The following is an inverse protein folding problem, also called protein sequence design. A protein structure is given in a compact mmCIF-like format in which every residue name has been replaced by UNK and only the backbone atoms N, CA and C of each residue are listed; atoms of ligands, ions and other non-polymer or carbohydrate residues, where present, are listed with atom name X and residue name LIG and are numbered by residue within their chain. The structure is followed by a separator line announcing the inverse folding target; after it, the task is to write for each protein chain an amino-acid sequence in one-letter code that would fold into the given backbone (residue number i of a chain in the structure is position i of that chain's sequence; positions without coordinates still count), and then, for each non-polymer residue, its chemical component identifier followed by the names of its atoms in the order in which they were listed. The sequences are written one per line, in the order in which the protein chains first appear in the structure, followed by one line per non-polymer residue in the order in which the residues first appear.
data_IF_974263052571
#
_entry.id   IF_974263052571
#
_cell.length_a   1.000
_cell.length_b   1.000
_cell.length_c   1.000
_cell.angle_alpha   90.00
_cell.angle_beta   90.00
_cell.angle_gamma   90.00
#
_symmetry.space_group_name_H-M   'P 1'
#
loop_
_entity.id
_entity.type
_entity.pdbx_description
1 polymer ?
#
# COMPACT_ATOMS: atom_id res chain seq x y z
N UNK A 1 46.50 -19.87 -29.56
CA UNK A 1 46.17 -19.70 -27.95
C UNK A 1 45.27 -18.24 -27.98
N UNK A 2 43.84 -18.30 -28.10
CA UNK A 2 42.84 -17.33 -27.66
C UNK A 2 43.28 -17.39 -26.22
N UNK A 3 43.56 -15.44 -26.00
CA UNK A 3 43.20 -15.08 -24.38
C UNK A 3 41.66 -14.66 -24.24
N UNK A 4 40.99 -15.28 -23.63
CA UNK A 4 39.62 -15.28 -22.74
C UNK A 4 39.59 -14.00 -22.42
N UNK A 5 39.35 -12.83 -22.55
CA UNK A 5 39.31 -11.93 -21.70
C UNK A 5 38.18 -11.68 -21.05
N UNK A 6 38.37 -11.78 -19.81
CA UNK A 6 37.23 -11.66 -18.80
C UNK A 6 36.82 -10.05 -18.67
N UNK A 7 35.36 -9.74 -18.98
CA UNK A 7 34.77 -8.56 -18.39
C UNK A 7 34.06 -8.32 -17.41
N UNK A 8 34.83 -8.24 -16.22
CA UNK A 8 34.08 -7.78 -14.78
C UNK A 8 32.81 -6.82 -14.98
N UNK A 9 31.25 -7.33 -15.23
CA UNK A 9 30.27 -6.56 -14.92
C UNK A 9 29.98 -5.93 -13.65
N UNK A 10 30.76 -4.26 -13.20
CA UNK A 10 30.17 -3.94 -12.09
C UNK A 10 28.66 -3.43 -12.05
N UNK A 11 28.19 -4.05 -11.36
CA UNK A 11 26.46 -4.23 -10.84
C UNK A 11 26.55 -2.97 -9.62
N UNK A 12 26.60 -1.70 -10.39
CA UNK A 12 26.48 -0.15 -9.29
C UNK A 12 25.25 -0.71 -8.66
N UNK A 13 25.09 -1.17 -7.57
CA UNK A 13 23.61 -0.30 -6.89
C UNK A 13 23.50 1.04 -6.12
N UNK A 14 22.90 1.52 -7.13
CA UNK A 14 22.26 2.92 -6.47
C UNK A 14 21.51 2.49 -5.48
N UNK A 15 22.14 3.01 -4.40
CA UNK A 15 21.87 3.24 -2.59
C UNK A 15 20.76 4.41 -3.17
N UNK A 16 19.34 4.52 -3.73
CA UNK A 16 18.42 5.48 -3.61
C UNK A 16 18.02 5.49 -2.07
N UNK A 17 18.63 6.75 -1.21
CA UNK A 17 17.94 7.46 -0.39
C UNK A 17 16.45 7.48 -0.61
N UNK A 18 15.98 6.52 -0.32
CA UNK A 18 14.26 6.66 -0.09
C UNK A 18 13.97 7.85 1.10
N UNK A 19 13.36 8.91 1.20
CA UNK A 19 12.77 9.49 2.15
C UNK A 19 12.04 8.30 3.26
N UNK A 20 12.53 7.52 3.75
CA UNK A 20 11.87 6.49 4.48
C UNK A 20 10.44 6.72 4.97
N UNK A 21 9.46 6.29 4.43
CA UNK A 21 8.08 5.91 5.08
C UNK A 21 7.84 5.08 6.34
N UNK A 22 7.02 6.10 6.92
CA UNK A 22 6.65 5.87 8.56
C UNK A 22 5.93 4.81 8.75
N UNK A 23 6.36 3.53 7.89
CA UNK A 23 5.55 2.44 8.77
C UNK A 23 5.78 0.72 8.66
N UNK A 24 5.54 0.05 9.52
CA UNK A 24 5.86 -1.65 9.35
C UNK A 24 6.31 -1.86 8.41
N UNK A 25 7.51 -2.10 8.02
CA UNK A 25 7.70 -2.91 6.67
C UNK A 25 6.62 -4.10 6.57
N UNK A 26 6.68 -4.94 5.54
CA UNK A 26 5.96 -5.53 5.10
C UNK A 26 4.25 -5.51 5.41
N UNK A 27 3.92 -4.60 5.95
CA UNK A 27 2.35 -4.61 6.02
C UNK A 27 1.50 -3.64 5.54
N UNK A 28 0.53 -3.79 5.15
CA UNK A 28 -0.21 -3.29 4.62
C UNK A 28 -0.98 -2.25 5.08
N UNK A 29 -1.11 -0.94 4.68
CA UNK A 29 -1.80 0.39 5.27
C UNK A 29 -3.01 1.34 4.36
N UNK A 30 -3.74 1.62 5.15
CA UNK A 30 -4.69 2.53 4.17
C UNK A 30 -3.89 4.08 4.45
N UNK A 31 -3.96 5.13 3.45
CA UNK A 31 -3.13 5.99 3.21
C UNK A 31 -3.74 6.84 4.36
N UNK A 32 -4.63 6.74 4.52
CA UNK A 32 -5.11 7.54 5.86
C UNK A 32 -4.84 7.15 7.40
N UNK A 33 -4.65 6.05 7.39
CA UNK A 33 -3.66 5.37 8.95
C UNK A 33 -1.68 5.86 8.11
N UNK A 34 -1.67 5.98 7.15
CA UNK A 34 -0.23 6.66 7.26
C UNK A 34 -0.01 7.55 6.99
N UNK A 35 -1.02 8.69 7.02
CA UNK A 35 -0.84 10.24 7.57
C UNK A 35 -1.27 10.54 8.96
N UNK A 36 -1.93 9.33 9.72
CA UNK A 36 -2.21 9.98 11.20
C UNK A 36 -0.71 9.00 11.74
N UNK A 37 -0.12 8.06 10.93
CA UNK A 37 1.52 7.99 11.81
C UNK A 37 2.59 9.31 11.85
N UNK A 38 2.60 9.63 9.97
CA UNK A 38 3.55 10.81 9.91
C UNK A 38 3.00 11.52 8.65
N UNK A 39 2.26 12.58 8.68
CA UNK A 39 1.53 13.29 8.09
C UNK A 39 3.05 13.57 7.02
N UNK A 40 4.27 13.43 6.74
CA UNK A 40 5.26 13.69 5.93
C UNK A 40 5.29 12.24 4.98
N UNK A 41 4.23 11.44 5.10
CA UNK A 41 4.00 10.32 4.44
C UNK A 41 3.10 10.56 2.99
N UNK A 42 2.72 11.83 3.07
CA UNK A 42 2.20 11.94 2.33
C UNK A 42 2.39 12.40 0.71
N UNK A 43 3.88 12.92 0.63
CA UNK A 43 4.74 12.84 -0.89
C UNK A 43 4.91 11.16 -1.07
N UNK A 44 4.77 10.53 -0.33
CA UNK A 44 5.30 8.78 -0.32
C UNK A 44 4.32 8.74 -1.09
N UNK A 45 3.02 8.49 -0.81
CA UNK A 45 1.51 8.53 -0.93
C UNK A 45 1.24 8.71 -2.49
N UNK A 46 1.59 10.14 -2.56
CA UNK A 46 1.40 10.57 -4.13
C UNK A 46 2.41 9.90 -5.06
N UNK A 47 3.49 9.53 -4.48
CA UNK A 47 4.66 8.76 -5.65
C UNK A 47 4.33 7.72 -5.59
N UNK A 48 3.51 6.74 -4.90
CA UNK A 48 2.97 5.30 -5.26
C UNK A 48 2.04 5.38 -6.14
N UNK A 49 0.85 5.94 -5.79
CA UNK A 49 -0.41 6.53 -6.65
C UNK A 49 -0.01 6.60 -7.85
N UNK A 50 0.60 7.47 -8.22
CA UNK A 50 1.37 8.05 -9.51
C UNK A 50 1.89 6.78 -10.12
N UNK A 51 2.77 5.84 -9.47
CA UNK A 51 3.65 4.47 -10.05
C UNK A 51 2.60 3.94 -10.91
N UNK A 52 1.27 3.54 -9.35
CA UNK A 52 0.01 2.90 -9.68
C UNK A 52 -0.66 3.74 -11.06
N UNK A 53 -0.45 4.39 -11.85
CA UNK A 53 -0.91 6.07 -12.53
C UNK A 53 -2.38 5.82 -12.00
N UNK A 54 -2.70 6.01 -10.65
CA UNK A 54 -3.78 6.40 -10.08
C UNK A 54 -3.64 8.32 -9.81
N UNK A 55 -4.78 8.49 -9.58
CA UNK A 55 -5.46 10.22 -9.12
C UNK A 55 -4.57 10.13 -7.96
N UNK A 56 -4.43 11.23 -7.88
CA UNK A 56 -3.79 11.98 -6.25
C UNK A 56 -4.40 12.48 -5.51
N UNK A 57 -6.12 12.80 -5.92
CA UNK A 57 -6.88 13.15 -5.16
C UNK A 57 -7.27 12.59 -3.90
N UNK A 58 -8.11 13.55 -2.70
CA UNK A 58 -8.11 12.75 -1.17
C UNK A 58 -8.98 11.61 -0.92
N UNK A 59 -9.27 11.68 -2.09
CA UNK A 59 -10.15 10.34 -2.21
C UNK A 59 -9.18 8.62 -2.12
N UNK A 60 -8.43 9.00 -3.31
CA UNK A 60 -7.49 8.09 -3.35
C UNK A 60 -6.00 7.94 -2.40
N UNK A 61 -5.48 9.00 -1.75
CA UNK A 61 -4.91 9.17 -1.06
C UNK A 61 -5.35 8.78 0.63
N UNK A 62 -6.61 8.52 0.86
CA UNK A 62 -7.39 8.16 2.26
C UNK A 62 -7.90 6.89 2.21
N UNK A 63 -8.41 6.57 0.78
CA UNK A 63 -9.14 5.14 0.92
C UNK A 63 -8.03 4.31 -0.28
N UNK A 64 -7.28 4.44 -0.62
CA UNK A 64 -6.26 3.45 -1.31
C UNK A 64 -4.84 2.66 -0.03
N UNK A 65 -5.15 1.34 -0.40
CA UNK A 65 -4.29 0.56 0.16
C UNK A 65 -2.95 0.50 -0.21
N UNK A 66 -1.86 0.64 0.35
CA UNK A 66 -0.43 0.59 0.13
C UNK A 66 0.21 -0.49 1.00
N UNK A 67 1.09 -1.08 0.23
CA UNK A 67 2.63 -2.10 0.70
C UNK A 67 3.14 -1.51 1.27
N UNK A 68 3.80 -1.61 2.69
CA UNK A 68 4.95 -0.69 2.75
C UNK A 68 6.16 -1.96 2.55
N UNK A 69 7.39 -1.57 1.57
CA UNK A 69 8.41 -2.32 1.26
C UNK A 69 9.04 -2.64 1.84
N UNK A 70 9.46 -3.61 2.52
CA UNK A 70 10.80 -4.21 2.98
C UNK A 70 11.71 -2.99 2.74
N UNK A 71 12.89 -3.59 3.20
CA UNK A 71 14.27 -2.94 2.87
C UNK A 71 15.04 -4.00 1.60
N UNK A 72 15.48 -3.26 1.06
CA UNK A 72 16.09 -3.57 -0.35
C UNK A 72 14.81 -4.70 -1.54
N UNK A 73 13.72 -4.25 -1.19
CA UNK A 73 12.38 -4.88 -2.44
C UNK A 73 12.26 -3.40 -2.93
N UNK A 74 12.50 -3.38 -4.54
CA UNK A 74 12.26 -2.49 -5.34
C UNK A 74 10.93 -2.18 -5.06
N UNK A 75 10.66 -0.96 -5.02
CA UNK A 75 9.32 -0.64 -5.29
C UNK A 75 9.17 0.90 -6.64
N UNK A 76 8.57 0.54 -7.28
CA UNK A 76 8.29 1.92 -8.02
C UNK A 76 8.00 2.92 -7.53
N UNK A 77 9.07 3.91 -7.90
CA UNK A 77 9.24 5.27 -7.02
C UNK A 77 10.18 5.34 -5.69
N UNK A 78 10.66 6.27 -4.89
CA UNK A 78 11.68 6.56 -4.53
C UNK A 78 10.61 6.49 -2.50
N UNK A 79 9.93 5.91 -3.42
CA UNK A 79 8.64 6.21 -1.62
C UNK A 79 8.95 5.14 -0.50
N UNK A 80 8.94 4.02 -0.83
CA UNK A 80 9.26 3.08 0.12
C UNK A 80 8.01 2.16 0.27
N UNK A 81 6.73 2.96 -0.75
CA UNK A 81 5.43 2.18 -0.68
C UNK A 81 5.05 1.37 -2.25
N UNK A 82 4.59 0.69 -2.17
CA UNK A 82 3.75 0.08 -3.45
C UNK A 82 2.24 0.42 -3.35
N UNK A 83 1.60 0.90 -4.52
CA UNK A 83 -0.04 0.77 -4.59
C UNK A 83 -0.67 -0.37 -4.51
N UNK A 84 -1.33 -1.08 -3.97
CA UNK A 84 -2.13 -2.05 -4.02
C UNK A 84 -3.26 -1.58 -4.53
N UNK A 85 -4.32 -0.81 -3.98
CA UNK A 85 -5.44 -0.93 -5.41
C UNK A 85 -6.34 0.33 -3.87
N UNK A 86 -7.09 0.39 -4.73
CA UNK A 86 -8.17 2.07 -4.12
C UNK A 86 -9.43 1.36 -3.76
N UNK A 87 -10.10 1.39 -2.62
CA UNK A 87 -11.28 0.48 -2.19
C UNK A 87 -12.25 1.15 -3.17
N UNK A 88 -12.41 2.73 -3.89
CA UNK A 88 -13.03 3.06 -4.40
C UNK A 88 -14.61 3.60 -3.71
N UNK A 89 -15.95 4.11 -4.04
CA UNK A 89 -16.74 4.47 -3.24
C UNK A 89 -17.70 3.23 -2.26
N UNK A 90 -17.82 1.78 -3.07
CA UNK A 90 -18.50 1.13 -2.43
C UNK A 90 -17.72 0.44 -1.33
N UNK A 91 -16.51 0.14 -1.13
CA UNK A 91 -15.81 -0.14 -0.26
C UNK A 91 -15.24 0.73 0.94
N UNK A 92 -14.92 0.36 1.79
CA UNK A 92 -13.97 1.51 2.55
C UNK A 92 -12.53 0.97 3.05
N UNK A 93 -11.19 1.80 3.40
CA UNK A 93 -10.09 1.21 3.25
C UNK A 93 -10.29 0.97 5.05
N UNK A 94 -10.02 -0.05 5.24
CA UNK A 94 -10.37 -0.94 6.53
C UNK A 94 -8.92 -1.00 7.08
N UNK A 95 -8.76 -0.22 7.86
CA UNK A 95 -8.25 -0.08 8.98
C UNK A 95 -7.74 -1.44 9.72
N UNK A 96 -7.06 -2.41 9.44
CA UNK A 96 -6.47 -3.72 10.04
C UNK A 96 -5.74 -3.42 11.36
N UNK A 97 -6.39 -3.49 12.59
CA UNK A 97 -6.05 -2.92 14.01
C UNK A 97 -4.36 -3.15 14.03
N UNK A 98 -3.36 -1.72 14.19
CA UNK A 98 -2.26 -1.78 14.02
C UNK A 98 -1.64 -2.83 15.21
N UNK A 99 -2.21 -3.60 16.04
CA UNK A 99 -1.20 -4.42 17.23
C UNK A 99 -2.00 -6.10 16.67
N UNK A 100 -2.18 -6.67 15.75
CA UNK A 100 -3.04 -7.20 15.89
C UNK A 100 -2.70 -8.33 14.73
N UNK A 101 -1.60 -8.00 13.91
CA UNK A 101 -1.17 -9.09 12.75
C UNK A 101 -2.40 -8.84 11.42
N UNK A 102 -3.53 -8.53 11.39
CA UNK A 102 -4.31 -7.81 10.01
C UNK A 102 -3.55 -6.80 9.23
N UNK A 103 -2.74 -6.88 8.28
CA UNK A 103 -3.33 -5.56 7.59
C UNK A 103 -4.30 -5.21 6.94
N UNK A 104 -3.69 -3.49 6.77
CA UNK A 104 -5.13 -3.03 6.32
C UNK A 104 -5.68 -3.75 4.94
N UNK A 105 -6.83 -3.29 4.47
CA UNK A 105 -7.26 -3.96 3.40
C UNK A 105 -8.98 -3.08 2.70
N UNK A 106 -9.69 -3.63 1.74
CA UNK A 106 -10.83 -2.54 1.09
C UNK A 106 -11.58 -3.92 1.66
N UNK A 107 -12.96 -3.24 2.69
CA UNK A 107 -14.18 -4.19 3.22
C UNK A 107 -15.42 -3.42 2.52
N UNK A 108 -16.54 -4.29 2.36
CA UNK A 108 -17.68 -3.54 1.70
C UNK A 108 -17.85 -2.03 3.10
N UNK A 109 -18.28 -1.12 2.51
CA UNK A 109 -18.75 -0.26 3.47
C UNK A 109 -20.41 -0.71 4.35
N UNK A 110 -19.57 -0.83 5.32
CA UNK A 110 -21.13 -1.48 6.11
C UNK A 110 -22.00 -0.14 6.36
N UNK A 111 -22.64 0.21 5.06
CA UNK A 111 -24.02 0.76 5.54
C UNK A 111 -25.32 -0.25 5.62
N UNK A 112 -25.56 -0.17 6.89
CA UNK A 112 -26.41 -1.07 7.73
C UNK A 112 -27.22 -2.19 7.41
N UNK A 113 -26.29 -3.11 7.12
CA UNK A 113 -26.91 -4.50 6.68
C UNK A 113 -27.59 -5.30 7.87
N UNK A 114 -28.78 -4.32 8.47
CA UNK A 114 -29.80 -5.18 9.13
C UNK A 114 -30.65 -5.26 8.54
N UNK A 115 -31.07 -6.25 7.80
CA UNK A 115 -31.86 -6.91 6.79
C UNK A 115 -32.31 -8.39 7.16
N UNK A 116 -33.16 -8.67 7.53
CA UNK A 116 -33.57 -9.98 8.54
C UNK A 116 -33.23 -11.19 8.25
N UNK A 117 -32.73 -12.28 8.81
CA UNK A 117 -32.90 -13.77 8.63
C UNK A 117 -34.23 -13.67 8.74
N UNK A 118 -34.97 -13.96 7.73
CA UNK A 118 -36.39 -14.46 7.89
C UNK A 118 -36.27 -16.07 7.40
N UNK A 119 -35.94 -16.45 8.92
CA UNK A 119 -36.70 -17.81 8.91
C UNK A 119 -37.98 -18.04 9.41
N UNK A 120 -38.91 -18.25 8.71
CA UNK A 120 -40.03 -18.60 9.04
C UNK A 120 -40.72 -19.99 7.39
N UNK A 121 -40.15 -21.61 7.93
CA UNK A 121 -40.84 -22.30 8.50
C UNK A 121 -42.41 -23.12 7.40
N UNK A 122 -41.58 -24.09 6.24
CA UNK A 122 -42.50 -24.72 5.71
C UNK A 122 -43.99 -25.58 6.42
N UNK A 123 -44.82 -24.69 6.29
CA UNK A 123 -45.98 -25.57 6.13
C UNK A 123 -47.23 -25.31 5.33
#
# INVERSE_FOLDING_TARGET
MSRLALIEITISTLISAALAVVCTQAETYCGSRLLKLDTNNHQAIEGALTSGRQSIDDAHVNQSVFWCAPAGVPVPGDSGLLFVTYCGPENVCQEGGALGGVGDACAASTGGGLNHRRHHHHH
#
